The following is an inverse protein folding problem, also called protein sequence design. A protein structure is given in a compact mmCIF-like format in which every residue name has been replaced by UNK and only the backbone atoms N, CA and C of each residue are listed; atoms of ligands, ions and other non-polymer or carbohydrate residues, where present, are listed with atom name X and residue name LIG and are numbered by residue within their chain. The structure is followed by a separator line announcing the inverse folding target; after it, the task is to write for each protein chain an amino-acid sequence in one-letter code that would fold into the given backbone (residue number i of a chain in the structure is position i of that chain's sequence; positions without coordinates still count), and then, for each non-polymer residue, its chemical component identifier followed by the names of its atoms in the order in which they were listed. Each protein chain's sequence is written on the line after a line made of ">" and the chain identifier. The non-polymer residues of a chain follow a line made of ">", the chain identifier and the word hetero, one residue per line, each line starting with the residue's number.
data_IF_563157462351
#
_entry.id   IF_563157462351
#
_cell.length_a   1.000
_cell.length_b   1.000
_cell.length_c   1.000
_cell.angle_alpha   90.00
_cell.angle_beta   90.00
_cell.angle_gamma   90.00
#
_symmetry.space_group_name_H-M   'P 1'
#
loop_
_entity.id
_entity.type
_entity.pdbx_description
1 polymer ?
#
# COMPACT_ATOMS: atom_id res chain seq x y z
N UNK A 1 76.47 42.44 20.87
CA UNK A 1 76.93 41.43 19.44
C UNK A 1 75.36 41.12 19.93
N UNK A 2 74.49 41.07 18.77
CA UNK A 2 73.06 40.37 18.80
C UNK A 2 73.34 39.26 18.09
N UNK A 3 72.76 38.31 18.68
CA UNK A 3 72.19 37.28 18.31
C UNK A 3 70.63 37.00 18.09
N UNK A 4 70.30 36.82 16.87
CA UNK A 4 68.96 37.09 16.79
C UNK A 4 68.35 35.36 16.53
N UNK A 5 67.69 35.11 17.06
CA UNK A 5 67.06 34.05 17.15
C UNK A 5 65.66 33.90 15.94
N UNK A 6 65.91 32.63 15.43
CA UNK A 6 65.00 32.32 14.15
C UNK A 6 63.63 32.08 14.39
N UNK A 7 62.37 31.71 14.31
CA UNK A 7 61.36 31.38 14.74
C UNK A 7 60.85 30.12 13.59
N UNK A 8 60.76 29.03 14.18
CA UNK A 8 60.50 27.69 12.93
C UNK A 8 59.09 27.70 13.52
N UNK A 9 58.83 27.75 12.00
CA UNK A 9 56.92 27.63 11.91
C UNK A 9 56.62 26.06 12.17
N UNK A 10 55.73 25.65 12.80
CA UNK A 10 55.19 24.36 12.99
C UNK A 10 54.52 24.39 12.35
N UNK A 11 54.05 23.73 10.86
CA UNK A 11 52.91 23.82 10.49
C UNK A 11 52.84 22.33 10.58
N UNK A 12 51.67 22.19 11.93
CA UNK A 12 50.24 20.79 11.72
C UNK A 12 49.78 20.73 10.68
N UNK A 13 50.04 19.72 10.31
CA UNK A 13 48.84 18.89 9.34
C UNK A 13 47.86 18.55 10.20
N UNK A 14 46.91 18.83 9.90
CA UNK A 14 45.09 18.13 10.48
C UNK A 14 44.51 17.45 9.83
N UNK A 15 45.03 16.05 10.02
CA UNK A 15 44.38 14.94 9.51
C UNK A 15 43.29 14.75 9.65
N UNK A 16 42.33 15.57 8.54
CA UNK A 16 40.67 15.44 8.56
C UNK A 16 40.54 13.55 8.08
N UNK A 17 39.84 13.49 9.14
CA UNK A 17 39.57 11.69 9.35
C UNK A 17 38.14 11.96 8.58
N UNK A 18 37.98 10.87 7.47
CA UNK A 18 36.42 11.05 7.13
C UNK A 18 35.10 10.85 8.26
N UNK A 19 34.40 11.23 8.18
CA UNK A 19 33.44 11.10 9.46
C UNK A 19 32.39 10.10 8.58
N UNK A 20 32.56 8.57 8.55
CA UNK A 20 31.55 7.66 8.00
C UNK A 20 30.52 8.26 8.68
N UNK A 21 29.67 8.70 7.55
CA UNK A 21 28.04 8.53 7.96
C UNK A 21 27.48 7.50 8.08
N UNK A 22 27.11 7.15 9.52
CA UNK A 22 26.59 5.98 9.89
C UNK A 22 24.92 6.16 9.22
N UNK A 23 25.07 5.06 8.15
CA UNK A 23 23.52 5.02 7.57
C UNK A 23 23.03 4.09 8.38
N UNK A 24 22.14 5.13 9.24
CA UNK A 24 20.86 4.36 10.25
C UNK A 24 20.19 3.56 9.13
N UNK A 25 20.24 2.16 9.68
CA UNK A 25 19.52 0.89 9.32
C UNK A 25 18.23 1.86 8.32
N UNK A 26 18.56 1.19 6.95
CA UNK A 26 16.51 1.69 6.75
C UNK A 26 15.66 0.76 7.36
N UNK A 27 14.76 1.77 8.07
CA UNK A 27 13.12 0.57 8.28
C UNK A 27 12.88 -0.11 7.43
N UNK A 28 13.19 -1.88 7.54
CA UNK A 28 12.49 -2.33 6.47
C UNK A 28 10.84 -2.17 6.36
N UNK A 29 10.30 -1.91 5.15
CA UNK A 29 9.18 -1.97 4.66
C UNK A 29 8.55 -2.90 5.80
N UNK A 30 7.11 -2.69 6.13
CA UNK A 30 6.29 -3.54 6.52
C UNK A 30 5.58 -4.35 4.74
N UNK A 31 5.62 -5.74 5.14
CA UNK A 31 4.90 -6.89 4.38
C UNK A 31 3.86 -7.32 4.99
N UNK A 32 1.93 -6.79 4.72
CA UNK A 32 0.98 -7.37 4.48
C UNK A 32 0.57 -8.38 3.48
N UNK A 33 -0.83 -8.98 3.57
CA UNK A 33 -1.61 -9.63 3.37
C UNK A 33 -2.96 -8.63 2.86
N UNK A 34 -3.41 -8.53 1.96
CA UNK A 34 -4.88 -8.21 1.75
C UNK A 34 -5.90 -9.70 1.90
N UNK A 35 -6.23 -9.45 2.85
CA UNK A 35 -7.08 -10.45 3.24
C UNK A 35 -8.64 -11.10 2.16
N UNK A 36 -8.53 -10.55 1.36
CA UNK A 36 -9.56 -10.87 0.38
C UNK A 36 -8.81 -12.18 -0.45
N UNK A 37 -7.33 -12.45 -0.67
CA UNK A 37 -6.74 -13.55 -0.93
C UNK A 37 -6.89 -14.48 0.22
N UNK A 38 -7.59 -14.29 1.12
CA UNK A 38 -7.86 -15.82 1.98
C UNK A 38 -9.19 -15.82 2.41
N UNK A 39 -9.95 -15.35 1.47
CA UNK A 39 -11.58 -15.11 1.70
C UNK A 39 -12.19 -16.03 2.20
N UNK A 40 -12.15 -17.18 1.81
CA UNK A 40 -12.66 -18.48 2.28
C UNK A 40 -12.25 -19.46 3.20
N UNK A 41 -11.07 -18.87 3.66
CA UNK A 41 -10.48 -18.68 5.56
C UNK A 41 -10.98 -17.87 6.18
N UNK A 42 -10.76 -16.59 5.79
CA UNK A 42 -11.06 -15.44 6.75
C UNK A 42 -12.59 -15.94 7.36
N UNK A 43 -13.93 -16.16 5.69
CA UNK A 43 -15.03 -16.14 5.81
C UNK A 43 -15.44 -17.13 7.04
N UNK A 44 -14.88 -18.18 6.82
CA UNK A 44 -15.08 -19.76 8.44
C UNK A 44 -14.69 -19.63 9.69
N UNK A 45 -13.47 -18.71 9.43
CA UNK A 45 -12.59 -18.28 10.96
C UNK A 45 -11.96 -17.07 10.90
N UNK A 46 -12.10 -15.92 10.96
CA UNK A 46 -11.62 -14.92 11.08
C UNK A 46 -10.78 -14.97 12.13
N UNK A 47 -10.14 -15.16 12.88
CA UNK A 47 -9.13 -15.15 13.92
C UNK A 47 -8.63 -15.92 13.97
N UNK A 48 -8.67 -16.97 13.60
CA UNK A 48 -7.90 -18.10 13.27
C UNK A 48 -7.16 -18.45 12.00
N UNK A 49 -7.53 -17.37 11.07
CA UNK A 49 -7.26 -17.10 9.53
C UNK A 49 -5.93 -15.73 9.40
N UNK A 50 -6.41 -15.10 10.59
CA UNK A 50 -5.31 -13.92 11.11
C UNK A 50 -4.17 -14.43 11.54
N UNK A 51 -4.57 -15.19 12.64
CA UNK A 51 -3.57 -16.00 13.24
C UNK A 51 -2.32 -17.14 12.42
N UNK A 52 -3.05 -17.11 11.59
CA UNK A 52 -2.37 -18.29 10.17
C UNK A 52 -1.48 -17.76 9.89
N UNK A 53 -1.91 -16.17 9.34
CA UNK A 53 -1.54 -15.17 8.68
C UNK A 53 0.03 -14.60 9.56
N UNK A 54 -0.55 -13.79 10.30
CA UNK A 54 0.78 -13.98 11.53
C UNK A 54 1.84 -15.03 11.66
N UNK A 55 1.62 -16.17 11.80
CA UNK A 55 2.38 -17.13 12.01
C UNK A 55 3.15 -17.54 10.46
N UNK A 56 3.03 -17.01 9.45
CA UNK A 56 3.74 -17.34 8.53
C UNK A 56 4.56 -15.68 8.31
N UNK A 57 4.69 -15.05 9.17
CA UNK A 57 5.17 -13.38 8.96
C UNK A 57 5.07 -12.45 8.49
N UNK A 58 3.90 -12.28 8.26
CA UNK A 58 2.84 -11.27 7.82
C UNK A 58 2.86 -10.22 9.01
N UNK A 59 3.44 -8.47 8.61
CA UNK A 59 3.94 -7.87 9.27
C UNK A 59 2.01 -7.14 9.50
N UNK A 60 1.26 -6.82 8.97
CA UNK A 60 0.36 -6.26 8.47
C UNK A 60 -0.68 -7.19 7.80
N UNK A 61 -1.71 -6.56 7.87
CA UNK A 61 -3.18 -6.82 6.48
C UNK A 61 -3.77 -5.69 6.77
N UNK A 62 -4.58 -5.91 5.53
CA UNK A 62 -5.76 -5.03 4.94
C UNK A 62 -7.12 -5.86 5.11
N UNK A 63 -8.33 -5.41 5.71
CA UNK A 63 -9.58 -5.91 5.36
C UNK A 63 -9.95 -5.13 4.50
N UNK A 64 -11.18 -6.18 3.82
CA UNK A 64 -12.24 -5.48 2.80
C UNK A 64 -13.28 -5.49 3.35
N UNK A 65 -14.31 -4.88 1.99
CA UNK A 65 -15.73 -4.54 2.76
C UNK A 65 -16.50 -5.07 3.43
N UNK A 66 -16.63 -6.54 4.16
CA UNK A 66 -17.56 -7.20 5.30
C UNK A 66 -16.89 -6.66 6.65
N UNK A 67 -15.95 -6.35 6.53
CA UNK A 67 -15.69 -5.69 8.08
C UNK A 67 -16.23 -4.87 8.05
N UNK A 68 -16.64 -3.40 7.19
CA UNK A 68 -18.07 -2.56 7.28
C UNK A 68 -19.10 -3.01 8.42
N UNK A 69 -19.63 -3.76 8.46
CA UNK A 69 -21.07 -4.71 8.73
C UNK A 69 -20.27 -5.30 10.51
N UNK A 70 -19.29 -4.61 10.85
CA UNK A 70 -19.17 -5.24 12.44
C UNK A 70 -20.09 -4.23 13.23
N UNK A 71 -19.60 -4.51 14.58
CA UNK A 71 -19.88 -3.76 15.24
C UNK A 71 -19.07 -3.04 15.98
N UNK A 72 -18.91 -1.98 17.13
CA UNK A 72 -17.68 -1.71 17.55
C UNK A 72 -16.70 -2.38 18.61
N UNK A 73 -17.99 -3.19 18.91
CA UNK A 73 -17.62 -4.23 20.34
C UNK A 73 -16.53 -5.34 19.46
N UNK A 74 -17.06 -6.30 18.31
CA UNK A 74 -16.10 -7.06 17.54
C UNK A 74 -15.23 -6.46 16.45
N UNK A 75 -15.21 -4.89 16.34
CA UNK A 75 -14.23 -4.35 16.14
C UNK A 75 -12.78 -4.23 16.63
N UNK A 76 -13.48 -3.94 18.41
CA UNK A 76 -12.10 -4.29 19.27
C UNK A 76 -11.97 -5.31 19.44
N UNK A 77 -12.49 -6.28 19.36
CA UNK A 77 -12.09 -7.87 19.73
C UNK A 77 -11.07 -8.06 18.80
N UNK A 78 -11.42 -8.25 17.32
CA UNK A 78 -10.19 -8.17 16.26
C UNK A 78 -9.04 -6.88 16.64
N UNK A 79 -8.86 -6.18 16.68
CA UNK A 79 -7.87 -5.11 17.13
C UNK A 79 -6.98 -5.70 18.34
N UNK A 80 -7.49 -6.52 19.35
CA UNK A 80 -7.24 -6.63 20.17
C UNK A 80 -6.64 -8.13 20.12
N UNK A 81 -6.83 -8.86 19.00
CA UNK A 81 -6.12 -9.87 18.82
C UNK A 81 -4.93 -9.85 17.66
N UNK A 82 -5.31 -8.53 17.22
CA UNK A 82 -4.02 -7.98 15.49
C UNK A 82 -2.82 -7.61 16.89
N UNK A 83 -3.08 -6.84 18.03
CA UNK A 83 -1.77 -6.33 18.77
C UNK A 83 -1.36 -7.38 19.67
N UNK A 84 -2.23 -8.76 20.08
CA UNK A 84 -1.39 -9.59 20.80
C UNK A 84 -0.64 -10.71 20.15
N UNK A 85 -0.71 -10.49 18.30
CA UNK A 85 -0.33 -10.97 17.30
C UNK A 85 1.11 -10.13 16.96
N UNK A 86 1.05 -8.94 17.34
CA UNK A 86 2.26 -8.01 16.92
C UNK A 86 1.66 -7.54 15.30
N UNK A 87 0.90 -7.85 14.45
CA UNK A 87 0.19 -7.63 13.09
C UNK A 87 -0.46 -6.22 13.27
N UNK A 88 -0.35 -5.07 11.99
CA UNK A 88 -1.31 -4.10 12.14
C UNK A 88 -2.26 -4.12 11.11
N UNK A 89 -3.15 -3.36 11.30
CA UNK A 89 -4.13 -3.10 9.77
C UNK A 89 -3.68 -1.54 9.63
N UNK A 90 -3.25 -1.31 8.10
CA UNK A 90 -2.58 0.15 8.20
C UNK A 90 -3.72 0.28 6.52
N UNK A 91 -3.97 0.09 6.48
CA UNK A 91 -5.27 0.20 5.51
C UNK A 91 -6.84 -0.98 5.45
N UNK A 92 -7.86 -0.33 4.85
CA UNK A 92 -9.21 -1.13 4.63
C UNK A 92 -9.77 -0.65 3.37
N UNK A 93 -10.17 -2.05 3.08
CA UNK A 93 -10.90 -1.80 1.22
C UNK A 93 -12.46 -1.27 1.51
N UNK A 94 -12.94 -0.27 0.68
CA UNK A 94 -14.27 -0.38 0.94
C UNK A 94 -15.22 0.62 -0.17
N UNK A 95 -16.38 -0.05 -0.33
CA UNK A 95 -16.70 0.39 -1.11
C UNK A 95 -17.36 2.08 -1.58
N UNK A 96 -17.72 3.06 -2.23
CA UNK A 96 -17.96 4.01 -1.94
C UNK A 96 -18.89 4.75 -1.30
N UNK A 97 -19.72 4.16 -0.53
CA UNK A 97 -21.13 4.38 0.14
C UNK A 97 -19.92 4.66 1.55
N UNK A 98 -19.08 4.29 1.96
CA UNK A 98 -18.18 4.71 3.25
C UNK A 98 -17.46 5.67 3.24
N UNK A 99 -18.09 6.70 2.43
CA UNK A 99 -17.08 8.19 1.92
C UNK A 99 -18.57 9.05 1.49
N UNK A 100 -19.52 8.62 1.63
CA UNK A 100 -20.99 9.74 1.93
C UNK A 100 -21.59 9.12 3.53
N UNK A 101 -22.37 10.37 3.37
CA UNK A 101 -22.92 10.71 4.70
C UNK A 101 -23.13 10.01 5.62
N UNK A 102 -23.69 8.95 5.09
CA UNK A 102 -24.42 7.88 5.99
C UNK A 102 -23.38 6.87 6.62
N UNK A 103 -22.53 6.56 5.56
CA UNK A 103 -21.55 5.24 5.85
C UNK A 103 -19.82 5.87 6.53
N UNK A 104 -19.52 7.56 6.13
CA UNK A 104 -18.23 7.38 6.87
C UNK A 104 -18.19 7.97 8.02
N UNK A 105 -19.59 7.78 8.54
CA UNK A 105 -19.03 8.18 10.41
C UNK A 105 -18.57 6.60 11.10
N UNK A 106 -19.73 5.61 10.05
CA UNK A 106 -19.03 4.82 10.74
C UNK A 106 -17.58 3.55 10.49
N UNK A 107 -17.17 4.18 9.12
CA UNK A 107 -16.19 3.73 8.46
C UNK A 107 -14.53 4.49 9.48
N UNK A 108 -14.94 5.75 9.91
CA UNK A 108 -13.87 6.28 10.68
C UNK A 108 -14.03 6.00 11.57
N UNK A 109 -14.71 5.28 12.53
CA UNK A 109 -15.08 4.65 13.83
C UNK A 109 -14.42 3.69 13.56
N UNK A 110 -14.87 2.63 12.80
CA UNK A 110 -14.52 1.09 13.00
C UNK A 110 -12.82 1.01 12.26
N UNK A 111 -12.24 2.08 11.31
CA UNK A 111 -10.70 2.28 11.03
C UNK A 111 -9.99 2.78 12.15
N UNK A 112 -10.80 3.69 13.44
CA UNK A 112 -10.11 4.36 13.96
C UNK A 112 -9.65 3.32 15.35
N UNK A 113 -11.18 2.23 15.54
CA UNK A 113 -10.20 1.16 16.36
C UNK A 113 -9.62 -0.13 15.78
N UNK A 114 -9.68 0.05 14.32
CA UNK A 114 -8.69 -1.16 14.06
C UNK A 114 -7.06 -0.68 13.77
N UNK A 115 -6.71 0.84 14.00
CA UNK A 115 -5.58 1.87 13.83
C UNK A 115 -4.65 1.56 13.02
N UNK A 116 -6.12 1.95 11.39
CA UNK A 116 -5.74 2.11 10.09
C UNK A 116 -5.40 3.80 10.20
N UNK A 117 -4.40 4.18 9.17
CA UNK A 117 -4.03 5.21 8.50
C UNK A 117 -5.07 5.87 7.40
N UNK A 118 -5.48 4.85 6.74
CA UNK A 118 -5.99 4.78 4.98
C UNK A 118 -7.48 3.73 5.21
N UNK A 119 -8.46 4.63 4.48
CA UNK A 119 -9.70 4.13 4.29
C UNK A 119 -9.47 4.42 3.15
N UNK A 120 -9.44 3.15 1.91
CA UNK A 120 -9.28 3.08 0.58
C UNK A 120 -10.45 2.45 -0.64
N UNK A 121 -11.10 3.80 -0.85
CA UNK A 121 -11.97 2.73 -1.85
C UNK A 121 -11.29 2.23 -3.11
N UNK A 122 -12.25 0.81 -2.89
CA UNK A 122 -11.54 -0.15 -3.96
C UNK A 122 -13.11 -0.48 -4.72
N UNK A 123 -14.29 0.16 -4.43
CA UNK A 123 -15.66 -0.35 -5.52
C UNK A 123 -16.03 0.60 -5.25
N UNK A 124 -16.06 1.48 -6.00
CA UNK A 124 -16.80 3.01 -6.73
C UNK A 124 -17.95 2.29 -7.29
N UNK A 125 -18.53 1.46 -7.35
CA UNK A 125 -19.36 0.61 -7.97
C UNK A 125 -19.66 1.08 -9.98
N UNK A 126 -20.78 1.12 -10.41
CA UNK A 126 -20.41 1.69 -11.58
C UNK A 126 -20.46 3.13 -11.88
N UNK A 127 -19.04 3.46 -12.55
CA UNK A 127 -18.95 4.86 -12.85
C UNK A 127 -19.32 5.04 -14.48
N UNK A 128 -20.04 6.09 -15.12
CA UNK A 128 -20.48 6.32 -16.13
C UNK A 128 -19.40 7.36 -16.92
N UNK A 129 -18.73 7.17 -17.90
CA UNK A 129 -17.74 8.10 -18.24
C UNK A 129 -16.67 8.88 -17.76
N UNK A 130 -15.57 9.89 -18.29
CA UNK A 130 -15.09 10.46 -17.74
C UNK A 130 -15.37 11.17 -16.50
N UNK A 131 -17.16 12.10 -16.66
CA UNK A 131 -17.79 12.78 -15.68
C UNK A 131 -17.77 11.95 -14.15
N UNK A 132 -17.96 10.65 -14.43
CA UNK A 132 -18.29 9.63 -13.67
C UNK A 132 -17.36 9.95 -12.54
N UNK A 133 -16.07 9.47 -13.08
CA UNK A 133 -15.07 9.70 -12.48
C UNK A 133 -14.31 11.06 -12.05
N UNK A 134 -14.88 12.07 -12.14
CA UNK A 134 -14.54 13.00 -11.84
C UNK A 134 -15.20 13.44 -10.07
N UNK A 135 -16.33 12.58 -10.15
CA UNK A 135 -17.64 12.81 -9.30
C UNK A 135 -17.25 11.87 -8.57
N UNK A 136 -16.49 11.07 -8.83
CA UNK A 136 -16.20 9.90 -7.74
C UNK A 136 -15.06 10.40 -7.01
N UNK A 137 -13.96 11.62 -7.24
CA UNK A 137 -13.08 11.63 -7.00
C UNK A 137 -13.16 12.74 -6.11
N UNK A 138 -14.60 14.15 -6.28
CA UNK A 138 -15.40 14.99 -5.70
C UNK A 138 -15.74 14.12 -4.13
N UNK A 139 -16.35 12.96 -4.39
CA UNK A 139 -16.92 12.47 -3.06
C UNK A 139 -15.56 12.26 -2.31
N UNK A 140 -14.34 11.22 -2.62
CA UNK A 140 -13.16 11.22 -2.02
C UNK A 140 -12.26 12.27 -1.72
N UNK A 141 -12.48 13.51 -1.83
CA UNK A 141 -11.95 14.88 -1.35
C UNK A 141 -12.80 15.33 -0.58
N UNK A 142 -14.11 15.43 -0.32
CA UNK A 142 -14.75 15.68 0.45
C UNK A 142 -14.90 14.90 1.86
N UNK A 143 -14.91 13.90 1.72
CA UNK A 143 -14.38 12.55 2.54
C UNK A 143 -12.92 12.56 3.47
N UNK A 144 -12.28 13.02 2.74
CA UNK A 144 -10.36 13.16 3.08
C UNK A 144 -10.53 14.46 4.10
N UNK A 145 -11.39 15.34 3.68
CA UNK A 145 -11.52 16.83 4.51
C UNK A 145 -12.26 16.08 5.80
N UNK A 146 -13.24 15.14 6.39
CA UNK A 146 -13.71 14.68 7.07
C UNK A 146 -12.48 14.07 7.73
N UNK A 147 -11.98 13.03 7.17
CA UNK A 147 -11.02 12.11 7.88
C UNK A 147 -10.26 12.45 8.31
N UNK A 148 -9.34 13.93 7.14
CA UNK A 148 -8.23 14.03 8.16
C UNK A 148 -8.14 14.63 9.59
N UNK A 149 -9.35 15.53 9.61
CA UNK A 149 -9.83 15.99 11.48
C UNK A 149 -9.75 14.43 12.03
N UNK A 150 -9.46 13.27 11.82
CA UNK A 150 -10.05 12.30 12.50
C UNK A 150 -8.38 10.98 12.74
N UNK A 151 -7.24 11.97 11.98
CA UNK A 151 -5.88 11.43 11.95
C UNK A 151 -6.12 10.09 10.68
N UNK A 152 -7.24 10.11 9.70
CA UNK A 152 -7.41 9.15 8.41
C UNK A 152 -6.85 10.14 7.44
N UNK A 153 -7.01 9.15 6.33
CA UNK A 153 -6.98 9.99 5.14
C UNK A 153 -7.43 8.61 3.84
N UNK A 154 -8.38 9.10 3.05
CA UNK A 154 -8.73 8.71 1.90
C UNK A 154 -7.93 8.52 0.68
N UNK A 155 -8.14 7.26 0.49
CA UNK A 155 -7.25 6.25 -0.86
C UNK A 155 -7.92 5.69 -1.45
N UNK A 156 -7.52 5.13 -3.16
CA UNK A 156 -7.98 4.92 -4.24
C UNK A 156 -7.29 3.44 -4.20
N UNK A 157 -7.88 2.70 -4.66
CA UNK A 157 -7.26 1.42 -5.11
C UNK A 157 -7.76 0.89 -6.56
N UNK A 158 -6.88 0.56 -7.40
CA UNK A 158 -7.42 0.81 -8.74
C UNK A 158 -7.63 -0.58 -9.36
N UNK A 159 -8.13 -1.50 -10.46
CA UNK A 159 -8.46 -2.15 -10.97
C UNK A 159 -8.10 -2.20 -12.20
N UNK A 160 -8.28 -2.97 -13.37
CA UNK A 160 -7.77 -3.15 -14.62
C UNK A 160 -8.89 -2.50 -15.41
N UNK A 161 -10.22 -1.56 -15.37
CA UNK A 161 -10.91 -0.73 -15.93
C UNK A 161 -10.50 0.87 -15.59
N UNK A 162 -9.69 1.13 -14.43
CA UNK A 162 -9.30 2.75 -14.65
C UNK A 162 -8.06 2.66 -15.65
N UNK A 163 -7.57 1.96 -15.59
CA UNK A 163 -6.26 1.95 -16.86
C UNK A 163 -7.26 1.83 -18.46
N UNK A 164 -8.24 1.53 -18.86
CA UNK A 164 -8.41 1.42 -19.94
C UNK A 164 -9.40 2.61 -20.30
N UNK A 165 -8.53 3.31 -21.52
CA UNK A 165 -9.28 4.54 -21.98
C UNK A 165 -10.70 4.64 -22.31
N UNK A 166 -10.69 6.13 -22.06
CA UNK A 166 -12.83 6.20 -22.10
C UNK A 166 -12.34 7.65 -23.04
N UNK A 167 -12.75 7.94 -24.16
CA UNK A 167 -12.36 9.04 -25.19
C UNK A 167 -10.46 9.48 -25.11
N UNK A 168 -9.92 8.75 -25.08
CA UNK A 168 -8.48 8.53 -25.19
C UNK A 168 -7.55 8.99 -23.70
N UNK A 169 -8.58 8.81 -22.49
CA UNK A 169 -7.58 9.61 -21.52
C UNK A 169 -8.55 8.35 -20.79
N UNK A 170 -7.32 7.67 -19.71
CA UNK A 170 -7.66 6.74 -18.54
C UNK A 170 -8.08 7.62 -17.08
N UNK A 171 -9.60 6.62 -16.92
CA UNK A 171 -10.29 7.07 -15.55
C UNK A 171 -8.79 6.93 -14.32
N UNK A 172 -7.81 6.70 -14.43
CA UNK A 172 -6.93 6.45 -13.03
C UNK A 172 -6.24 8.03 -13.29
N UNK A 173 -5.96 8.35 -14.35
CA UNK A 173 -5.52 9.95 -14.23
C UNK A 173 -5.99 10.94 -14.22
N UNK A 174 -7.51 10.54 -14.61
CA UNK A 174 -8.83 11.70 -14.06
C UNK A 174 -8.86 11.74 -12.37
N UNK A 175 -8.72 10.53 -12.08
CA UNK A 175 -8.50 10.53 -10.49
C UNK A 175 -7.62 11.35 -10.19
N UNK A 176 -6.15 10.80 -10.31
CA UNK A 176 -4.65 11.20 -9.69
C UNK A 176 -4.93 12.97 -10.17
N UNK A 177 -5.12 13.52 -11.07
CA UNK A 177 -5.61 14.69 -11.44
C UNK A 177 -6.63 15.48 -10.24
N UNK A 178 -7.47 15.29 -10.24
CA UNK A 178 -8.90 15.64 -9.58
C UNK A 178 -8.82 15.38 -8.08
N UNK A 179 -8.17 14.66 -7.51
CA UNK A 179 -8.15 13.96 -6.45
C UNK A 179 -6.95 14.96 -5.40
N UNK A 180 -7.16 15.68 -3.91
CA UNK A 180 -6.38 16.13 -3.40
C UNK A 180 -4.75 15.45 -3.02
N UNK A 181 -3.94 15.95 -2.77
CA UNK A 181 -2.77 15.16 -2.64
C UNK A 181 -1.97 14.48 -1.18
N UNK A 182 -2.99 14.43 -0.67
CA UNK A 182 -2.93 13.87 0.64
C UNK A 182 -3.92 12.26 0.43
N UNK A 183 -5.10 12.12 -0.87
CA UNK A 183 -5.22 11.58 -0.79
C UNK A 183 -4.02 10.52 -1.51
N UNK A 184 -4.38 9.15 -0.63
CA UNK A 184 -3.51 8.06 -0.96
C UNK A 184 -3.66 7.37 -2.77
N UNK A 185 -3.06 6.96 -3.47
CA UNK A 185 -3.29 5.98 -4.94
C UNK A 185 -2.42 4.98 -4.51
N UNK A 186 -3.35 3.90 -3.80
CA UNK A 186 -2.95 2.41 -3.53
C UNK A 186 -2.82 1.92 -4.91
N UNK A 187 -1.98 1.36 -5.68
CA UNK A 187 -1.59 0.66 -6.82
C UNK A 187 -1.69 -0.38 -6.56
N UNK A 188 -2.49 -1.42 -7.59
CA UNK A 188 -2.57 -2.87 -7.30
C UNK A 188 -2.10 -2.79 -9.03
N UNK A 189 -0.46 -3.60 -8.65
CA UNK A 189 0.42 -3.92 -9.88
C UNK A 189 0.15 -4.75 -10.99
N UNK A 190 -0.57 -5.76 -10.40
CA UNK A 190 -1.16 -6.65 -11.41
C UNK A 190 -2.36 -6.33 -12.10
N UNK A 191 -3.36 -5.22 -11.70
CA UNK A 191 -4.64 -5.04 -12.84
C UNK A 191 -3.92 -3.88 -13.73
N UNK A 192 -2.96 -3.07 -13.15
CA UNK A 192 -1.87 -2.21 -14.11
C UNK A 192 -1.77 -2.65 -15.07
N UNK A 193 -0.55 -4.16 -14.89
CA UNK A 193 -0.34 -4.39 -16.16
C UNK A 193 -0.96 -5.16 -16.93
N UNK A 194 -1.95 -6.09 -16.59
CA UNK A 194 -3.21 -6.38 -17.44
C UNK A 194 -3.63 -5.95 -18.45
N UNK A 195 -4.01 -4.28 -17.78
CA UNK A 195 -4.51 -3.63 -18.70
C UNK A 195 -3.65 -2.85 -19.49
N UNK A 196 -1.96 -2.90 -19.98
CA UNK A 196 -0.98 -2.70 -20.82
C UNK A 196 -0.46 -1.26 -20.01
N UNK A 197 -0.66 -1.10 -19.06
CA UNK A 197 -0.17 0.16 -18.42
C UNK A 197 1.02 -0.05 -17.79
N UNK A 198 2.01 1.13 -17.41
CA UNK A 198 3.52 0.97 -17.12
C UNK A 198 3.30 1.39 -15.36
N UNK A 199 3.30 0.61 -14.80
CA UNK A 199 3.34 0.69 -12.97
C UNK A 199 4.25 1.52 -13.07
N UNK A 200 5.92 1.33 -13.17
CA UNK A 200 6.79 2.01 -12.83
C UNK A 200 6.91 3.66 -13.18
N UNK A 201 6.39 3.56 -14.32
CA UNK A 201 5.88 5.17 -15.01
C UNK A 201 5.16 5.99 -14.12
N UNK A 202 3.67 5.54 -13.67
CA UNK A 202 2.39 5.57 -13.01
C UNK A 202 3.34 5.96 -11.50
N UNK A 203 4.29 5.23 -10.74
CA UNK A 203 4.60 5.55 -9.50
C UNK A 203 5.62 6.99 -9.56
N UNK A 204 6.37 6.88 -10.69
CA UNK A 204 7.08 8.60 -10.91
C UNK A 204 6.07 9.66 -11.17
N UNK A 205 5.05 9.50 -11.99
CA UNK A 205 3.93 10.03 -12.18
C UNK A 205 3.41 10.81 -11.08
N UNK A 206 3.44 9.91 -9.68
CA UNK A 206 2.57 10.37 -8.65
C UNK A 206 3.34 10.33 -7.62
N UNK A 207 4.43 11.27 -7.44
CA UNK A 207 5.77 10.84 -5.89
C UNK A 207 4.87 11.77 -4.85
N UNK A 208 5.25 10.14 -4.22
CA UNK A 208 4.84 10.77 -2.65
C UNK A 208 3.28 10.20 -2.13
N UNK A 209 2.68 9.69 -3.28
CA UNK A 209 1.20 9.05 -2.90
C UNK A 209 0.70 7.88 -3.23
N UNK A 210 2.42 7.22 -3.93
CA UNK A 210 1.73 5.47 -3.73
C UNK A 210 2.45 4.78 -2.08
N UNK A 211 1.37 4.91 -1.23
CA UNK A 211 1.68 4.86 -0.16
C UNK A 211 1.77 3.29 0.40
N UNK A 212 0.69 2.76 -0.29
CA UNK A 212 0.87 0.97 -0.48
C UNK A 212 0.71 0.11 -1.89
N UNK A 213 1.29 -0.48 -1.85
CA UNK A 213 1.22 -1.33 -3.27
C UNK A 213 0.77 -2.79 -3.05
N UNK A 214 -0.30 -3.19 -3.63
CA UNK A 214 -1.07 -4.34 -4.09
C UNK A 214 0.20 -5.47 -4.94
N UNK A 215 0.91 -6.12 -4.13
CA UNK A 215 2.11 -7.26 -4.68
C UNK A 215 1.13 -8.10 -5.52
N UNK A 216 0.77 -8.04 -6.52
CA UNK A 216 -0.07 -8.86 -7.35
C UNK A 216 1.08 -8.88 -8.42
N UNK A 217 1.13 -9.73 -8.83
CA UNK A 217 1.39 -10.54 -10.44
C UNK A 217 0.79 -10.69 -11.78
N UNK A 218 1.10 -10.66 -13.03
CA UNK A 218 0.45 -10.90 -13.82
C UNK A 218 1.82 -11.03 -14.99
N UNK A 219 0.94 -12.19 -16.03
CA UNK A 219 1.86 -13.13 -17.22
C UNK A 219 0.76 -12.89 -18.36
N UNK A 220 1.03 -12.61 -19.56
CA UNK A 220 0.14 -12.55 -20.53
C UNK A 220 -0.32 -14.55 -20.86
N UNK A 221 0.03 -15.27 -20.03
CA UNK A 221 0.04 -16.59 -20.44
C UNK A 221 -1.02 -17.46 -18.92
N UNK A 222 -1.18 -16.99 -17.95
CA UNK A 222 -1.43 -17.51 -16.92
C UNK A 222 -2.23 -16.24 -16.10
N UNK A 223 -2.52 -15.10 -16.79
CA UNK A 223 -3.14 -14.26 -15.80
C UNK A 223 -2.77 -13.87 -14.29
N UNK A 224 -4.01 -13.54 -13.47
CA UNK A 224 -3.59 -13.45 -12.37
C UNK A 224 -3.36 -15.01 -11.89
N UNK A 225 -2.51 -16.10 -12.26
CA UNK A 225 -2.40 -17.55 -11.72
C UNK A 225 -1.48 -17.66 -11.13
N UNK A 226 -0.12 -17.14 -11.46
CA UNK A 226 0.94 -16.93 -11.54
C UNK A 226 1.44 -16.24 -9.60
N UNK A 227 2.30 -16.55 -9.29
CA UNK A 227 3.08 -16.04 -7.85
C UNK A 227 3.37 -15.16 -8.19
N UNK A 228 3.93 -14.58 -7.00
CA UNK A 228 4.53 -13.68 -6.53
C UNK A 228 6.22 -13.32 -7.55
N UNK A 229 6.39 -12.51 -8.25
CA UNK A 229 7.97 -13.00 -9.06
C UNK A 229 7.70 -14.12 -10.31
N UNK A 230 6.82 -14.16 -10.35
CA UNK A 230 6.55 -15.42 -11.84
C UNK A 230 5.93 -15.23 -12.71
N UNK A 231 5.47 -13.47 -12.44
CA UNK A 231 5.02 -13.10 -13.75
C UNK A 231 6.08 -12.29 -14.54
N UNK A 232 4.86 -11.25 -14.94
CA UNK A 232 6.21 -9.67 -15.98
C UNK A 232 6.44 -8.74 -15.46
N UNK A 233 6.22 -8.55 -14.17
CA UNK A 233 6.70 -7.39 -13.61
C UNK A 233 7.70 -7.00 -13.55
N UNK A 234 8.16 -5.74 -13.81
CA UNK A 234 9.52 -5.28 -13.36
C UNK A 234 9.94 -5.13 -11.86
N UNK A 235 9.71 -6.25 -11.12
CA UNK A 235 9.91 -5.68 -9.49
C UNK A 235 10.91 -5.39 -9.42
N UNK A 236 12.10 -4.81 -9.57
CA UNK A 236 13.31 -4.55 -9.39
C UNK A 236 13.47 -2.73 -9.70
N UNK A 237 12.77 -2.99 -10.63
CA UNK A 237 12.45 -1.28 -11.10
C UNK A 237 11.39 -0.96 -10.16
N UNK A 238 10.22 -1.33 -9.74
CA UNK A 238 9.33 -0.91 -9.18
C UNK A 238 9.51 -1.15 -7.78
N UNK A 239 10.22 -1.72 -7.12
CA UNK A 239 10.82 -1.70 -5.41
C UNK A 239 11.69 -0.27 -5.37
N UNK A 240 12.60 0.34 -6.92
CA UNK A 240 13.35 1.36 -6.62
C UNK A 240 12.61 2.33 -6.76
N UNK A 241 11.72 2.46 -7.66
CA UNK A 241 10.74 3.70 -7.73
C UNK A 241 9.34 3.76 -6.47
N UNK A 242 9.36 3.21 -6.04
CA UNK A 242 8.06 3.29 -4.95
C UNK A 242 9.11 3.66 -3.77
N UNK A 243 9.87 3.09 -3.44
CA UNK A 243 10.34 3.18 -2.22
C UNK A 243 11.79 5.20 -2.40
N UNK A 244 11.72 5.21 -3.89
CA UNK A 244 12.80 6.45 -3.52
C UNK A 244 11.59 7.74 -4.13
N UNK A 245 10.92 7.74 -5.28
CA UNK A 245 9.60 8.80 -5.35
C UNK A 245 8.49 8.52 -5.18
N UNK A 246 7.99 6.94 -5.00
CA UNK A 246 6.80 6.49 -4.77
C UNK A 246 6.28 7.27 -3.28
N UNK A 247 7.29 6.90 -2.58
CA UNK A 247 6.94 7.22 -1.22
C UNK A 247 6.15 6.21 -0.17
N UNK A 248 6.20 4.66 -0.62
CA UNK A 248 5.54 3.33 -0.07
C UNK A 248 6.08 3.43 1.54
N UNK A 249 4.91 3.47 1.98
CA UNK A 249 5.28 2.40 3.71
C UNK A 249 4.90 0.63 4.02
N UNK A 250 4.16 0.44 3.38
CA UNK A 250 4.08 -0.69 3.58
C UNK A 250 3.38 -1.34 1.97
N UNK A 251 4.42 -2.83 1.99
CA UNK A 251 3.50 -3.58 0.90
C UNK A 251 2.13 -4.36 1.13
N UNK A 252 1.36 -5.01 0.47
CA UNK A 252 0.24 -5.95 0.49
C UNK A 252 0.39 -6.94 -0.58
N UNK A 253 0.43 -8.38 0.05
CA UNK A 253 0.50 -9.02 -0.60
C UNK A 253 -1.26 -9.91 -1.37
N UNK A 254 -1.30 -9.59 -2.44
CA UNK A 254 -2.41 -9.66 -3.12
C UNK A 254 -2.40 -11.00 -4.16
N UNK A 255 -3.27 -12.42 -3.84
CA UNK A 255 -3.18 -13.21 -5.04
C UNK A 255 -5.10 -13.74 -4.43
N UNK A 256 -5.12 -13.70 -5.75
CA UNK A 256 -6.93 -14.35 -5.99
C UNK A 256 -6.99 -15.60 -6.23
N UNK A 257 -6.04 -16.56 -7.11
CA UNK A 257 -5.89 -17.98 -7.36
C UNK A 257 -4.99 -18.39 -7.92
N UNK A 258 -4.43 -19.79 -7.39
CA UNK A 258 -3.17 -20.45 -7.80
C UNK A 258 -3.67 -21.65 -8.13
N UNK A 259 -2.62 -22.52 -8.18
CA UNK A 259 -2.44 -24.33 -8.39
C UNK A 259 -2.80 -24.96 -6.45
N UNK A 260 -2.85 -23.77 -5.94
CA UNK A 260 -2.58 -24.30 -4.29
C UNK A 260 -3.99 -23.72 -3.24
N UNK A 261 -4.15 -24.18 -2.45
CA UNK A 261 -4.98 -23.68 -1.37
C UNK A 261 -4.77 -22.21 -0.76
N UNK A 262 -5.68 -20.91 -0.50
CA UNK A 262 -5.91 -19.96 -0.47
C UNK A 262 -4.28 -19.23 0.96
N UNK A 263 -4.01 -20.23 1.44
CA UNK A 263 -3.12 -20.45 2.64
C UNK A 263 -1.85 -20.59 2.25
N UNK A 264 -1.89 -21.86 1.16
CA UNK A 264 -0.50 -22.02 0.80
C UNK A 264 -0.02 -20.95 -0.19
N UNK A 265 -0.50 -20.35 -0.86
CA UNK A 265 -0.50 -19.39 -1.66
C UNK A 265 0.14 -18.34 -1.07
N UNK A 266 -0.40 -17.53 -0.48
CA UNK A 266 -0.25 -16.38 0.67
C UNK A 266 0.92 -17.13 1.49
N UNK A 267 1.26 -18.05 1.81
CA UNK A 267 2.21 -18.52 2.08
C UNK A 267 3.66 -19.01 1.18
N UNK A 268 3.50 -19.07 0.27
CA UNK A 268 4.22 -18.73 -1.10
C UNK A 268 4.54 -17.93 -1.99
N UNK A 269 3.62 -17.10 -1.71
CA UNK A 269 4.14 -15.48 -2.47
C UNK A 269 5.14 -14.52 -1.37
N UNK A 270 4.79 -14.88 -0.01
CA UNK A 270 5.53 -13.94 1.12
C UNK A 270 6.83 -14.49 1.01
N UNK A 271 7.04 -15.83 0.86
CA UNK A 271 8.56 -16.39 0.60
C UNK A 271 9.00 -15.85 -0.78
N UNK A 272 8.62 -15.75 -1.66
CA UNK A 272 8.82 -15.05 -3.02
C UNK A 272 8.88 -14.04 -2.80
N UNK A 273 8.39 -12.88 -2.64
CA UNK A 273 8.52 -11.71 -1.71
C UNK A 273 9.60 -11.46 -1.63
N UNK A 274 10.02 -12.12 -0.11
CA UNK A 274 11.29 -12.04 0.77
C UNK A 274 12.77 -11.70 -0.28
N UNK A 275 12.55 -12.84 -1.62
CA UNK A 275 13.59 -13.14 -2.06
C UNK A 275 13.95 -12.43 -3.47
N UNK A 276 12.83 -11.60 -3.37
CA UNK A 276 12.90 -10.49 -5.01
C UNK A 276 13.34 -9.06 -4.41
N UNK A 277 12.91 -9.09 -3.22
CA UNK A 277 12.71 -7.48 -2.17
C UNK A 277 13.59 -7.19 -1.47
N UNK A 278 14.59 -8.59 -1.16
CA UNK A 278 15.60 -8.62 -0.58
C UNK A 278 15.91 -8.73 1.03
#
# INVERSE_FOLDING_TARGET
>A
MNTIMTRRSFMGIMAAAPLAAAVAPSKSIPVGLELYSVREALTKDLMGTVRGVAKMGYQCVEFYSPYHDWTADYAHQVRAELDRLGIHCYSTHNGLESFISEGIGKSIELNKILGARYVVCAHPGEVAGLDGWKRVAEILNKANETMKGQGLRAGYHNHDAEWKPIDGKRPMEILAAATDKSIILQLDVGTCMAAGADPVAWIKSNPGRIRSIHVKDWSPQKEYRVLTGEGSTPWKQLFAAAETVGGVEYYLIEQEGSDYSEMETAQRCLALFRKLHG
#
